data_IF_488740643416
#
_entry.id   IF_488740643416
#
_cell.length_a   1.000
_cell.length_b   1.000
_cell.length_c   1.000
_cell.angle_alpha   90.00
_cell.angle_beta   90.00
_cell.angle_gamma   90.00
#
_symmetry.space_group_name_H-M   'P 1'
#
loop_
_entity.id
_entity.type
_entity.pdbx_description
1 polymer ?
#
# COMPACT_ATOMS: atom_id res chain seq x y z
N UNK A 1 8.55 -6.49 5.67
CA UNK A 1 7.80 -6.19 6.87
C UNK A 1 9.02 -7.03 7.63
N UNK A 2 9.83 -8.26 7.35
CA UNK A 2 10.66 -9.17 7.99
C UNK A 2 12.07 -8.15 8.53
N UNK A 3 12.24 -7.24 6.80
CA UNK A 3 13.51 -6.64 6.54
C UNK A 3 13.68 -4.95 7.49
N UNK A 4 12.41 -5.12 8.17
CA UNK A 4 12.59 -3.65 8.81
C UNK A 4 12.99 -3.99 10.58
N UNK A 5 12.45 -4.96 10.86
CA UNK A 5 13.03 -5.25 12.21
C UNK A 5 14.48 -5.93 11.99
N UNK A 6 15.03 -6.82 11.17
CA UNK A 6 16.38 -7.03 11.02
C UNK A 6 17.55 -5.98 10.31
N UNK A 7 17.11 -5.05 10.17
CA UNK A 7 17.76 -3.43 9.71
C UNK A 7 17.61 -2.74 11.10
N UNK A 8 17.19 -3.04 11.89
CA UNK A 8 16.53 -1.54 12.85
C UNK A 8 17.74 -1.82 13.85
N UNK A 9 18.16 -0.22 13.70
CA UNK A 9 19.36 0.70 14.40
C UNK A 9 20.44 0.28 13.44
N UNK A 10 19.96 0.08 12.51
CA UNK A 10 21.47 0.54 11.27
C UNK A 10 21.29 1.38 10.09
N UNK A 11 22.19 1.52 9.46
CA UNK A 11 21.93 2.84 8.53
C UNK A 11 21.13 2.42 7.77
N UNK A 12 20.71 1.22 7.35
CA UNK A 12 19.73 0.60 6.55
C UNK A 12 18.61 0.48 6.96
N UNK A 13 17.98 0.68 8.26
CA UNK A 13 16.47 0.47 8.55
C UNK A 13 15.52 0.98 7.88
N UNK A 14 14.87 0.50 7.33
CA UNK A 14 13.40 0.55 6.82
C UNK A 14 12.52 1.13 7.76
N UNK A 15 11.95 1.84 7.53
CA UNK A 15 10.89 2.90 7.64
C UNK A 15 9.94 1.97 8.08
N UNK A 16 8.61 2.75 8.69
CA UNK A 16 7.19 1.81 9.06
C UNK A 16 6.50 1.66 8.08
N UNK A 17 6.71 2.61 6.90
CA UNK A 17 5.76 2.43 5.51
C UNK A 17 5.98 2.02 4.35
N UNK A 18 4.93 1.35 3.40
CA UNK A 18 5.70 0.64 2.34
C UNK A 18 4.38 1.66 1.15
N UNK A 19 4.78 1.79 0.24
CA UNK A 19 3.87 2.22 -0.99
C UNK A 19 3.63 1.02 -2.18
N UNK A 20 2.59 0.43 -2.69
CA UNK A 20 2.84 -1.02 -3.72
C UNK A 20 2.08 0.03 -4.46
N UNK A 21 2.12 0.02 -6.24
CA UNK A 21 1.62 0.02 -7.49
C UNK A 21 1.06 -1.24 -7.64
N UNK A 22 0.00 -1.84 -8.21
CA UNK A 22 -0.70 -2.64 -8.71
C UNK A 22 -1.09 -2.22 -10.24
N UNK A 23 -0.29 -3.51 -11.34
CA UNK A 23 -0.85 -3.56 -12.49
C UNK A 23 -1.17 -4.79 -12.81
N UNK A 24 -1.85 -4.91 -13.97
CA UNK A 24 -2.49 -6.49 -14.09
C UNK A 24 -2.21 -6.30 -15.65
N UNK A 25 -1.90 -7.65 -16.20
CA UNK A 25 -1.46 -7.96 -17.54
C UNK A 25 -2.48 -9.26 -18.29
N UNK A 26 -2.83 -9.70 -19.31
CA UNK A 26 -3.36 -10.88 -19.63
C UNK A 26 -2.39 -11.74 -19.57
N UNK A 27 -3.01 -13.08 -18.74
CA UNK A 27 -2.38 -14.65 -18.91
C UNK A 27 -2.95 -15.36 -18.76
N UNK A 28 -2.72 -16.65 -19.88
CA UNK A 28 -3.31 -17.73 -20.73
C UNK A 28 -3.29 -18.54 -19.57
N UNK A 29 -1.97 -18.59 -18.51
CA UNK A 29 -1.76 -19.82 -17.61
C UNK A 29 -2.42 -19.26 -16.41
N UNK A 30 -3.28 -18.45 -16.15
CA UNK A 30 -3.71 -18.19 -14.66
C UNK A 30 -4.70 -18.58 -14.65
N UNK A 31 -5.75 -18.84 -14.21
CA UNK A 31 -7.50 -19.47 -13.99
C UNK A 31 -7.98 -17.91 -14.37
N UNK A 32 -7.66 -16.96 -13.66
CA UNK A 32 -8.36 -15.57 -13.78
C UNK A 32 -8.27 -15.32 -14.75
N UNK A 33 -7.06 -15.38 -15.54
CA UNK A 33 -7.11 -14.66 -17.05
C UNK A 33 -5.87 -13.46 -17.22
N UNK A 34 -5.59 -13.49 -15.77
CA UNK A 34 -4.37 -12.32 -16.02
C UNK A 34 -3.89 -12.44 -14.70
N UNK A 35 -2.31 -11.92 -14.56
CA UNK A 35 -1.35 -11.98 -13.90
C UNK A 35 -1.37 -10.43 -12.97
N UNK A 36 -1.55 -10.44 -11.75
CA UNK A 36 -0.91 -9.03 -11.03
C UNK A 36 0.64 -9.25 -11.28
N UNK A 37 0.78 -7.95 -11.35
CA UNK A 37 2.40 -7.32 -10.94
C UNK A 37 1.83 -6.41 -10.19
N UNK A 38 2.98 -6.58 -8.97
CA UNK A 38 3.50 -5.13 -7.96
C UNK A 38 5.05 -5.32 -7.99
N UNK A 39 4.99 -3.87 -8.36
CA UNK A 39 6.16 -3.11 -7.69
C UNK A 39 5.71 -2.14 -6.21
N UNK A 40 6.64 -2.18 -5.79
CA UNK A 40 6.50 -1.89 -4.46
C UNK A 40 7.85 -0.12 -3.90
N UNK A 41 7.57 0.46 -3.02
CA UNK A 41 8.86 1.16 -2.12
C UNK A 41 8.87 0.99 -1.20
N UNK A 42 9.96 0.89 -0.63
CA UNK A 42 10.19 0.50 0.53
C UNK A 42 11.38 1.65 0.97
N UNK A 43 10.86 2.69 2.53
CA UNK A 43 11.03 3.52 2.78
C UNK A 43 12.33 3.60 4.09
N UNK A 44 13.41 4.14 3.90
CA UNK A 44 14.40 4.07 5.08
C UNK A 44 13.92 4.72 6.19
N UNK A 45 14.06 4.33 7.26
CA UNK A 45 13.79 4.91 8.66
C UNK A 45 14.70 6.33 8.54
N UNK A 46 13.65 7.27 8.60
CA UNK A 46 14.14 8.76 8.48
C UNK A 46 12.67 9.70 8.98
N UNK A 47 13.20 10.88 9.64
CA UNK A 47 11.78 11.74 9.91
C UNK A 47 10.85 12.02 8.95
N UNK A 48 11.39 12.04 7.41
CA UNK A 48 10.86 12.39 6.52
C UNK A 48 9.09 10.72 6.20
N UNK A 49 9.75 10.03 6.67
CA UNK A 49 9.37 8.23 6.67
C UNK A 49 8.65 7.89 7.41
N UNK A 50 8.40 8.83 8.45
CA UNK A 50 7.96 8.27 9.90
C UNK A 50 5.94 8.87 9.99
N UNK A 51 5.62 9.86 8.89
CA UNK A 51 4.22 10.02 8.97
C UNK A 51 3.43 9.48 7.77
N UNK A 52 3.01 8.79 7.90
CA UNK A 52 1.45 8.13 6.89
C UNK A 52 1.41 8.97 5.78
N UNK A 53 0.59 9.88 6.55
CA UNK A 53 -0.21 10.75 6.01
C UNK A 53 0.39 11.79 4.82
N UNK A 54 1.59 12.58 5.83
CA UNK A 54 2.77 13.32 4.83
C UNK A 54 3.20 12.53 3.91
N UNK A 55 3.53 11.58 4.11
CA UNK A 55 4.34 11.04 3.10
C UNK A 55 3.27 10.29 1.67
N UNK A 56 2.36 9.87 2.12
CA UNK A 56 1.54 9.97 0.83
C UNK A 56 1.01 11.53 0.26
N UNK A 57 0.75 12.56 1.14
CA UNK A 57 0.68 13.80 0.03
C UNK A 57 2.28 14.26 -0.30
N UNK A 58 3.23 14.02 -0.05
CA UNK A 58 4.45 13.98 -0.70
C UNK A 58 4.41 13.68 -1.90
N UNK A 59 4.70 12.12 -1.90
CA UNK A 59 4.45 10.87 -3.17
C UNK A 59 3.34 11.62 -3.95
N UNK A 60 2.21 12.31 -3.61
CA UNK A 60 1.47 12.56 -4.71
C UNK A 60 1.95 13.91 -5.30
N UNK A 61 2.50 15.11 -4.29
CA UNK A 61 3.47 16.11 -5.36
C UNK A 61 4.49 15.83 -6.06
N UNK A 62 5.39 14.98 -5.60
CA UNK A 62 6.27 14.15 -6.40
C UNK A 62 5.85 13.47 -7.77
N UNK A 63 4.83 12.94 -7.69
CA UNK A 63 4.15 11.90 -8.72
C UNK A 63 3.69 13.41 -9.66
N UNK A 64 3.00 14.60 -9.47
CA UNK A 64 2.45 15.30 -10.13
C UNK A 64 3.67 16.59 -10.70
N UNK A 65 4.46 16.90 -10.56
CA UNK A 65 5.87 17.10 -10.88
C UNK A 65 6.64 16.45 -11.81
N UNK A 66 6.57 15.60 -11.31
CA UNK A 66 7.33 14.38 -12.42
C UNK A 66 6.55 14.46 -13.54
N UNK A 67 4.98 14.01 -13.30
CA UNK A 67 4.70 14.13 -14.58
C UNK A 67 4.52 15.86 -15.31
N UNK A 68 4.54 16.54 -14.78
CA UNK A 68 4.33 17.85 -15.77
C UNK A 68 6.40 18.44 -15.95
N UNK A 69 6.91 17.85 -15.68
CA UNK A 69 8.28 17.72 -16.04
C UNK A 69 8.85 17.01 -17.22
N UNK A 70 8.20 15.85 -17.29
CA UNK A 70 8.24 15.00 -18.27
C UNK A 70 7.33 15.68 -19.33
N UNK A 71 5.95 16.21 -19.27
CA UNK A 71 5.05 16.58 -20.32
C UNK A 71 5.96 17.88 -21.02
N UNK A 72 6.62 18.71 -20.11
CA UNK A 72 7.29 19.83 -20.74
C UNK A 72 8.86 19.54 -21.35
N UNK A 73 9.32 18.10 -21.41
CA UNK A 73 9.98 17.40 -22.35
C UNK A 73 9.41 16.65 -23.14
N UNK A 74 8.24 16.82 -23.68
CA UNK A 74 7.43 16.19 -24.80
C UNK A 74 7.77 14.88 -24.20
N UNK A 75 7.60 14.47 -23.26
CA UNK A 75 7.72 12.88 -22.81
C UNK A 75 6.37 12.45 -21.72
N UNK A 76 6.28 10.90 -21.95
CA UNK A 76 5.62 10.59 -20.99
C UNK A 76 6.48 9.70 -19.38
N UNK A 77 5.66 10.24 -18.43
CA UNK A 77 6.75 9.51 -17.20
C UNK A 77 5.99 8.11 -16.94
N UNK A 78 6.62 7.50 -16.07
CA UNK A 78 6.11 6.25 -15.72
C UNK A 78 6.87 6.05 -13.81
N UNK A 79 5.91 5.77 -13.58
CA UNK A 79 6.36 5.28 -11.60
C UNK A 79 7.24 4.50 -11.75
N UNK A 80 7.53 3.47 -12.66
CA UNK A 80 8.11 2.64 -12.56
C UNK A 80 9.94 2.54 -13.16
N UNK A 81 9.81 3.74 -14.29
CA UNK A 81 10.84 4.36 -15.30
C UNK A 81 11.65 4.71 -14.20
N UNK A 82 13.33 4.75 -15.27
CA UNK A 82 14.35 4.76 -14.85
C UNK A 82 14.99 5.78 -14.33
N UNK A 83 13.93 7.07 -14.60
CA UNK A 83 14.00 8.47 -14.22
C UNK A 83 13.19 8.92 -13.57
N UNK A 84 13.49 9.04 -12.43
CA UNK A 84 12.43 9.72 -11.15
C UNK A 84 11.33 8.09 -10.48
N UNK A 85 12.16 7.40 -10.71
CA UNK A 85 10.83 5.92 -9.92
C UNK A 85 10.37 6.88 -8.59
N UNK A 86 9.12 6.50 -8.93
CA UNK A 86 8.46 6.08 -7.23
C UNK A 86 8.23 4.88 -6.90
N UNK A 87 8.90 4.00 -7.43
CA UNK A 87 9.23 2.68 -6.49
C UNK A 87 10.39 2.14 -6.37
N UNK A 88 10.75 0.80 -5.71
CA UNK A 88 12.52 0.73 -5.65
C UNK A 88 12.76 -0.53 -5.75
N UNK A 89 11.51 -1.51 -5.75
CA UNK A 89 11.49 -3.09 -5.60
C UNK A 89 9.82 -4.16 -6.41
N UNK A 90 10.11 -4.98 -6.41
CA UNK A 90 8.90 -6.00 -6.94
C UNK A 90 8.98 -5.63 -8.36
N UNK A 91 7.95 -6.05 -9.16
CA UNK A 91 8.48 -6.35 -10.30
C UNK A 91 8.06 -4.74 -11.17
N UNK A 92 9.55 -4.57 -11.15
CA UNK A 92 10.02 -3.02 -12.28
C UNK A 92 9.85 -3.29 -13.47
N UNK A 93 10.00 -4.63 -14.36
CA UNK A 93 9.18 -4.59 -15.46
C UNK A 93 8.04 -4.84 -15.85
N UNK A 94 7.64 -4.56 -16.57
CA UNK A 94 5.88 -4.84 -16.91
C UNK A 94 5.64 -5.69 -18.60
N UNK A 95 4.78 -6.13 -18.55
CA UNK A 95 4.99 -6.86 -20.21
C UNK A 95 4.05 -5.22 -20.91
N UNK A 96 4.11 -5.06 -22.05
CA UNK A 96 3.98 -3.83 -22.60
C UNK A 96 2.26 -3.52 -23.07
N UNK A 97 1.33 -4.45 -22.55
CA UNK A 97 0.02 -4.67 -22.36
C UNK A 97 -0.51 -4.59 -20.90
N UNK A 98 0.46 -4.21 -19.75
CA UNK A 98 0.29 -4.02 -18.51
C UNK A 98 -0.93 -2.89 -18.18
N UNK A 99 -1.51 -2.64 -17.86
CA UNK A 99 -2.22 -1.86 -17.37
C UNK A 99 -2.47 -1.55 -15.44
N UNK A 100 -2.19 -0.54 -15.16
CA UNK A 100 -2.64 0.35 -13.28
C UNK A 100 -4.18 -0.27 -13.19
N UNK A 101 -4.22 -0.91 -12.12
CA UNK A 101 -4.99 -1.16 -11.71
C UNK A 101 -5.62 -1.06 -10.13
N UNK A 102 -4.40 -0.12 -9.19
CA UNK A 102 -4.11 0.35 -8.38
C UNK A 102 -3.62 1.11 -7.57
N UNK A 103 -3.54 1.33 -6.56
CA UNK A 103 -2.26 1.25 -5.40
C UNK A 103 -2.75 0.85 -4.28
N UNK A 104 -2.01 0.97 -3.74
CA UNK A 104 -1.92 0.36 -1.87
C UNK A 104 -0.78 0.88 -1.17
N UNK A 105 -1.05 0.69 0.26
CA UNK A 105 0.11 1.88 1.66
C UNK A 105 0.14 0.37 2.48
N UNK A 106 1.15 0.04 2.87
CA UNK A 106 1.29 -0.95 3.94
C UNK A 106 1.78 0.04 5.26
N UNK A 107 1.68 -0.18 6.24
CA UNK A 107 1.92 0.58 7.80
C UNK A 107 2.45 -0.61 8.83
N UNK A 108 3.27 -0.74 9.35
CA UNK A 108 3.81 -1.18 10.95
C UNK A 108 3.04 -0.24 12.03
N UNK A 109 2.20 1.09 12.10
CA UNK A 109 1.91 1.68 12.95
C UNK A 109 0.16 1.18 13.14
N UNK A 110 -0.12 0.89 14.16
CA UNK A 110 -1.30 0.28 14.53
C UNK A 110 -2.12 0.61 15.62
N UNK A 111 -3.51 0.17 16.21
CA UNK A 111 -3.81 0.58 17.47
C UNK A 111 -3.14 0.70 18.89
N UNK A 112 -2.21 -0.31 18.73
CA UNK A 112 -1.53 -0.47 19.55
C UNK A 112 -0.53 0.53 20.08
N UNK A 113 -0.45 1.69 19.02
CA UNK A 113 0.43 2.72 18.73
C UNK A 113 1.51 2.89 17.37
N UNK A 114 2.27 4.15 17.42
CA UNK A 114 3.00 4.32 16.01
C UNK A 114 4.31 2.92 16.04
N UNK A 115 4.97 3.20 15.10
CA UNK A 115 6.11 2.16 15.35
C UNK A 115 7.09 2.52 15.95
N UNK A 116 7.73 3.43 15.87
CA UNK A 116 8.49 4.34 17.05
C UNK A 116 8.23 3.79 18.28
N UNK A 117 7.41 3.98 18.80
CA UNK A 117 6.63 3.21 19.95
C UNK A 117 6.67 2.09 20.20
N UNK A 118 6.25 1.01 19.32
CA UNK A 118 5.92 -0.38 18.99
C UNK A 118 7.76 -0.84 19.30
N UNK A 119 8.17 -0.31 18.46
CA UNK A 119 9.41 -1.04 18.13
C UNK A 119 10.59 -0.08 19.69
N UNK A 120 10.18 0.78 20.20
CA UNK A 120 11.21 1.02 21.64
C UNK A 120 10.90 -0.74 22.66
N UNK A 121 9.69 -0.81 22.40
CA UNK A 121 9.12 -1.73 24.01
C UNK A 121 9.91 -3.22 23.01
N UNK A 122 10.19 -3.43 21.63
CA UNK A 122 11.06 -4.35 20.93
C UNK A 122 12.36 -4.64 21.39
N UNK A 123 12.57 -3.20 22.63
CA UNK A 123 14.49 -3.02 22.75
C UNK A 123 14.29 -3.46 23.96
N UNK A 124 13.12 -3.02 24.81
CA UNK A 124 13.19 -2.92 26.28
C UNK A 124 12.80 -4.74 26.80
N UNK A 125 13.64 -5.82 27.50
CA UNK A 125 13.41 -7.04 27.54
C UNK A 125 11.85 -6.66 28.90
N UNK A 126 11.47 -7.32 28.56
CA UNK A 126 9.82 -7.65 29.68
C UNK A 126 10.48 -8.03 30.69
N UNK A 127 9.65 -7.30 31.73
CA UNK A 127 9.63 -8.27 33.07
C UNK A 127 9.85 -9.78 33.52
N UNK A 128 9.56 -9.96 31.92
CA UNK A 128 9.24 -11.69 32.23
C UNK A 128 10.62 -12.13 31.03
N UNK A 129 11.52 -11.07 30.86
CA UNK A 129 13.15 -11.55 29.87
C UNK A 129 12.49 -12.39 27.95
N UNK A 130 11.28 -11.80 27.97
CA UNK A 130 10.95 -12.33 26.55
C UNK A 130 11.19 -10.73 25.31
N UNK A 131 12.08 -11.35 24.22
CA UNK A 131 12.11 -9.91 22.86
C UNK A 131 10.26 -10.39 22.55
N UNK A 132 9.59 -9.67 22.15
CA UNK A 132 8.19 -9.47 21.16
C UNK A 132 9.32 -9.56 19.79
N UNK A 133 8.69 -10.61 19.03
CA UNK A 133 9.20 -11.14 17.86
C UNK A 133 8.76 -10.30 16.85
N UNK A 134 9.44 -10.19 15.53
CA UNK A 134 9.15 -9.33 14.52
C UNK A 134 7.80 -9.95 13.94
N UNK A 135 7.33 -11.31 13.89
CA UNK A 135 6.24 -12.00 13.42
C UNK A 135 4.32 -11.81 14.59
N UNK A 136 5.17 -11.26 15.70
CA UNK A 136 4.23 -10.79 16.63
C UNK A 136 3.59 -9.38 16.17
N UNK A 137 4.71 -8.61 14.99
CA UNK A 137 4.05 -6.74 14.88
C UNK A 137 2.82 -7.04 14.43
N UNK A 138 1.99 -6.29 14.41
CA UNK A 138 0.24 -5.49 14.00
C UNK A 138 0.91 -4.72 12.96
N UNK A 139 -0.11 -4.20 12.27
CA UNK A 139 0.19 -3.52 11.07
C UNK A 139 -1.30 -3.30 10.35
N UNK A 140 -1.06 -2.19 9.49
CA UNK A 140 -2.30 -2.29 8.61
C UNK A 140 -1.78 -2.16 7.19
N UNK A 141 -3.03 -2.36 6.39
CA UNK A 141 -2.77 -2.13 4.68
C UNK A 141 -4.21 -1.40 3.98
N UNK A 142 -3.84 -0.40 3.49
CA UNK A 142 -4.94 -0.16 2.70
C UNK A 142 -4.40 -0.09 1.16
N UNK A 143 -5.68 -0.33 0.16
CA UNK A 143 -5.78 -0.70 -1.26
C UNK A 143 -6.65 0.28 -1.85
N UNK A 144 -6.50 1.29 -3.24
CA UNK A 144 -7.43 1.33 -3.86
C UNK A 144 -7.65 0.84 -4.87
N UNK A 145 -8.35 0.57 -6.09
CA UNK A 145 -8.38 0.24 -7.23
C UNK A 145 -9.25 0.76 -7.74
N UNK A 146 -9.10 1.05 -9.59
CA UNK A 146 -9.29 1.83 -10.55
C UNK A 146 -10.99 1.64 -10.76
N UNK A 147 -11.58 0.59 -10.07
CA UNK A 147 -12.92 0.57 -10.12
C UNK A 147 -13.73 0.96 -9.03
N UNK A 148 -12.88 1.89 -8.69
CA UNK A 148 -13.61 2.35 -6.72
C UNK A 148 -13.87 1.40 -5.60
N UNK A 149 -12.96 -0.01 -5.99
CA UNK A 149 -12.97 -0.88 -4.42
C UNK A 149 -11.78 -0.31 -3.68
N UNK A 150 -12.42 -0.55 -2.28
CA UNK A 150 -11.08 -0.01 -1.20
C UNK A 150 -11.41 -1.30 -0.39
N UNK A 151 -10.21 -1.64 0.14
CA UNK A 151 -9.44 -2.72 0.58
C UNK A 151 -8.75 -2.27 2.30
N UNK A 152 -9.37 -2.59 3.12
CA UNK A 152 -8.66 -2.29 4.23
C UNK A 152 -8.14 -3.95 4.89
N UNK A 153 -6.87 -3.82 5.61
CA UNK A 153 -6.37 -5.60 6.06
C UNK A 153 -5.74 -4.73 7.15
N UNK A 154 -6.62 -5.00 8.67
CA UNK A 154 -5.62 -5.38 9.86
C UNK A 154 -5.17 -6.62 10.16
N UNK A 155 -3.73 -6.58 9.93
CA UNK A 155 -2.65 -7.75 10.28
C UNK A 155 -2.76 -7.68 11.54
N UNK A 156 -3.45 -8.41 12.43
CA UNK A 156 -2.80 -9.08 13.81
C UNK A 156 -2.61 -10.35 13.96
N UNK A 157 -1.13 -11.07 14.03
CA UNK A 157 -0.67 -12.63 14.38
C UNK A 157 -1.56 -13.17 15.23
N UNK A 158 -2.19 -12.60 16.33
CA UNK A 158 -2.97 -12.91 17.11
C UNK A 158 -4.11 -12.90 16.86
N UNK A 159 -4.79 -12.60 15.88
CA UNK A 159 -6.22 -13.07 15.03
C UNK A 159 -6.59 -13.95 15.70
N UNK A 160 -8.09 -13.82 16.57
CA UNK A 160 -8.58 -15.51 16.49
C UNK A 160 -9.22 -15.81 14.99
N UNK A 161 -9.22 -17.28 15.00
CA UNK A 161 -9.24 -18.42 13.73
C UNK A 161 -10.63 -17.58 13.33
N UNK A 162 -10.82 -17.60 11.83
CA UNK A 162 -12.15 -16.68 11.49
C UNK A 162 -12.43 -14.98 11.60
N UNK A 163 -11.38 -14.49 12.15
CA UNK A 163 -11.09 -13.32 11.81
C UNK A 163 -10.01 -12.74 10.54
N UNK A 164 -10.55 -12.59 9.72
CA UNK A 164 -9.60 -12.14 8.14
C UNK A 164 -9.22 -11.48 8.72
N UNK A 165 -9.52 -10.17 9.24
CA UNK A 165 -9.23 -8.42 9.36
C UNK A 165 -9.16 -7.83 8.20
N UNK A 166 -9.74 -8.38 7.10
CA UNK A 166 -9.96 -8.18 5.91
C UNK A 166 -11.37 -7.05 6.01
N UNK A 167 -11.38 -6.26 5.40
CA UNK A 167 -12.54 -5.57 5.05
C UNK A 167 -12.56 -4.75 3.72
N UNK A 168 -13.99 -4.69 3.24
CA UNK A 168 -14.27 -4.32 1.78
C UNK A 168 -14.96 -3.55 1.15
N UNK A 169 -14.90 -2.33 0.32
CA UNK A 169 -16.20 -1.61 0.06
C UNK A 169 -17.44 -1.91 -0.99
N UNK A 170 -16.38 -3.33 -1.99
CA UNK A 170 -17.29 -4.42 -3.00
C UNK A 170 -16.83 -5.12 -2.31
N UNK A 171 -17.91 -6.76 -2.66
CA UNK A 171 -17.44 -7.93 -3.06
C UNK A 171 -16.03 -8.86 -3.09
N UNK A 172 -15.30 -9.40 -2.74
CA UNK A 172 -14.09 -9.79 -3.41
C UNK A 172 -14.22 -11.04 -3.39
N UNK A 173 -15.81 -11.86 -3.56
CA UNK A 173 -16.02 -12.99 -3.76
C UNK A 173 -16.77 -12.99 -5.25
N UNK A 174 -17.10 -13.67 -6.67
CA UNK A 174 -17.28 -13.78 -7.43
C UNK A 174 -18.70 -14.19 -7.88
N UNK A 175 -19.39 -14.52 -6.66
CA UNK A 175 -20.31 -15.14 -6.17
C UNK A 175 -21.10 -14.85 -5.30
N UNK A 176 -21.43 -13.07 -4.96
CA UNK A 176 -22.07 -12.82 -4.65
C UNK A 176 -23.58 -12.40 -3.84
N UNK A 177 -23.93 -12.70 -2.73
CA UNK A 177 -25.24 -12.18 -2.38
C UNK A 177 -25.97 -11.34 -2.87
N UNK A 178 -26.79 -10.95 -3.65
CA UNK A 178 -27.66 -9.44 -4.17
C UNK A 178 -28.03 -8.76 -3.16
N UNK A 179 -28.98 -9.69 -2.26
CA UNK A 179 -29.52 -9.39 -0.58
C UNK A 179 -28.56 -9.14 0.08
N UNK A 180 -27.55 -9.33 0.12
CA UNK A 180 -26.20 -8.82 1.23
C UNK A 180 -25.97 -7.63 1.01
N UNK A 181 -26.62 -6.91 2.38
CA UNK A 181 -25.87 -5.42 2.83
C UNK A 181 -24.66 -5.34 3.21
N UNK A 182 -24.12 -4.52 2.64
CA UNK A 182 -22.10 -4.76 3.25
C UNK A 182 -21.89 -3.59 3.68
N UNK A 183 -21.74 -3.80 5.11
CA UNK A 183 -21.44 -2.47 6.26
C UNK A 183 -19.97 -1.72 5.71
N UNK A 184 -19.22 -2.57 5.15
CA UNK A 184 -18.15 -1.63 4.50
C UNK A 184 -17.94 -1.08 3.38
N UNK A 185 -19.59 -0.58 2.84
CA UNK A 185 -19.75 -0.12 1.66
C UNK A 185 -18.70 1.47 1.00
N UNK A 186 -19.31 2.14 2.64
CA UNK A 186 -18.55 3.41 2.92
C UNK A 186 -16.95 3.32 3.66
N UNK A 187 -16.73 2.53 3.15
CA UNK A 187 -14.97 1.95 4.01
C UNK A 187 -14.16 3.38 4.25
N UNK A 188 -14.06 4.49 2.68
CA UNK A 188 -13.03 5.45 2.90
C UNK A 188 -13.63 6.50 3.94
N UNK A 189 -14.90 6.80 4.65
CA UNK A 189 -15.40 7.45 5.32
C UNK A 189 -15.46 6.89 6.74
N UNK A 190 -15.38 5.66 6.69
CA UNK A 190 -15.49 4.98 8.18
C UNK A 190 -14.08 5.18 8.63
N UNK A 191 -13.79 4.64 10.15
CA UNK A 191 -12.62 4.71 10.75
C UNK A 191 -12.28 5.83 11.98
N UNK A 192 -11.20 5.79 12.76
CA UNK A 192 -10.98 7.45 13.12
C UNK A 192 -10.35 8.44 11.96
N UNK A 193 -9.78 9.47 12.73
CA UNK A 193 -9.60 11.12 11.63
C UNK A 193 -8.58 10.20 10.90
N UNK A 194 -7.26 9.92 11.54
CA UNK A 194 -5.97 9.40 11.05
C UNK A 194 -6.34 8.31 10.03
N UNK A 195 -7.03 7.32 10.24
CA UNK A 195 -7.76 6.25 8.95
C UNK A 195 -8.07 7.08 7.95
N UNK A 196 -9.06 8.16 7.77
CA UNK A 196 -10.12 8.40 6.91
C UNK A 196 -8.51 9.65 6.42
N UNK A 197 -8.06 10.23 6.50
CA UNK A 197 -6.34 10.78 6.42
C UNK A 197 -5.93 10.07 5.42
N UNK A 198 -5.79 8.61 5.94
CA UNK A 198 -4.63 8.04 5.08
C UNK A 198 -5.27 7.83 3.56
N UNK A 199 -6.86 7.63 3.70
CA UNK A 199 -8.07 7.18 2.66
C UNK A 199 -7.60 8.45 1.90
N UNK A 200 -7.99 9.33 2.18
CA UNK A 200 -8.25 10.99 1.42
C UNK A 200 -6.25 10.99 0.48
N UNK A 201 -5.36 11.08 1.08
CA UNK A 201 -4.20 10.97 0.08
C UNK A 201 -3.42 10.48 -0.42
N UNK A 202 -4.65 8.26 0.15
CA UNK A 202 -3.71 7.80 -0.53
C UNK A 202 -5.33 7.60 -2.09
N UNK A 203 -6.29 8.26 -1.52
CA UNK A 203 -7.23 8.53 -3.05
C UNK A 203 -6.77 9.15 -4.08
N UNK A 204 -5.78 10.69 -3.31
CA UNK A 204 -5.45 11.67 -4.14
C UNK A 204 -3.70 11.27 -5.73
N UNK A 205 -3.16 10.46 -4.63
CA UNK A 205 -2.14 9.76 -5.59
C UNK A 205 -3.26 8.64 -6.19
N UNK A 206 -3.60 7.93 -5.60
CA UNK A 206 -4.43 7.07 -6.74
C UNK A 206 -5.45 7.20 -8.36
N UNK A 207 -6.12 8.52 -8.14
CA UNK A 207 -6.51 9.71 -8.90
C UNK A 207 -5.87 10.07 -9.87
N UNK A 208 -4.45 10.54 -9.26
CA UNK A 208 -3.52 11.06 -10.16
C UNK A 208 -2.73 10.42 -10.83
N UNK A 209 -2.17 9.11 -10.46
CA UNK A 209 -1.54 7.87 -11.43
C UNK A 209 -3.19 7.59 -12.57
N UNK A 210 -4.24 7.17 -12.25
CA UNK A 210 -4.94 6.46 -12.70
C UNK A 210 -5.39 7.63 -13.75
N UNK A 211 -5.40 8.86 -13.97
CA UNK A 211 -5.78 9.68 -14.80
C UNK A 211 -4.36 10.11 -15.70
N UNK A 212 -3.02 9.81 -15.35
CA UNK A 212 -2.20 9.86 -15.87
C UNK A 212 -1.59 8.73 -16.69
N UNK A 213 -1.74 7.42 -15.98
CA UNK A 213 -1.74 6.04 -16.59
C UNK A 213 -2.58 5.78 -17.52
N UNK A 214 -2.03 4.60 -19.20
CA UNK A 214 -2.58 4.70 -19.92
C UNK A 214 -3.72 3.45 -19.47
N UNK A 215 -5.02 3.59 -19.73
CA UNK A 215 -5.90 2.35 -20.06
C UNK A 215 -5.92 1.65 -20.73
N UNK A 216 -5.76 0.38 -21.40
CA UNK A 216 -5.45 -0.09 -22.76
C UNK A 216 -5.59 -1.39 -22.35
N UNK A 217 -6.55 -1.88 -21.81
CA UNK A 217 -6.93 -3.09 -22.09
C UNK A 217 -8.35 -3.27 -23.19
N UNK A 218 -8.05 -3.94 -24.04
CA UNK A 218 -8.83 -4.10 -25.04
C UNK A 218 -9.10 -5.98 -25.66
N UNK A 219 -10.73 -6.26 -25.20
CA UNK A 219 -11.43 -7.80 -25.17
C UNK A 219 -10.62 -8.93 -24.78
#
# INVERSE_FOLDING_TARGET
MHAADERYGTREALGPHAVALFFAAPSSTEPPGFRLHTAYRLFLAAPESEHLVALLADLTAIAADNIAHARSLGRSWHPLGPERSMVNGGDMTLPTDAVYVGAGVSTLDSADGSWRQIASTLRSPSGTGSVRSAFDLKGQCFALLVDGTAIKVDRDPHARLGSSGVRSSKPLEVRWNPLWHNPHHDLTSQGDADTRQVWHHLGALHELLKAHLPRRWQG
#
